data_IF_941362166360
#
_entry.id   IF_941362166360
#
_cell.length_a   1.000
_cell.length_b   1.000
_cell.length_c   1.000
_cell.angle_alpha   90.00
_cell.angle_beta   90.00
_cell.angle_gamma   90.00
#
_symmetry.space_group_name_H-M   'P 1'
#
loop_
_entity.id
_entity.type
_entity.pdbx_description
1 polymer ?
#
# COMPACT_ATOMS: atom_id res chain seq x y z
N UNK A 1 18.96 -44.57 44.40
CA UNK A 1 19.87 -44.08 43.22
C UNK A 1 18.83 -43.32 42.14
N UNK A 2 18.91 -41.86 41.95
CA UNK A 2 18.12 -41.06 41.52
C UNK A 2 19.17 -40.68 40.40
N UNK A 3 18.03 -40.94 39.34
CA UNK A 3 18.97 -40.05 38.07
C UNK A 3 16.81 -40.32 37.28
N UNK A 4 16.71 -38.27 36.92
CA UNK A 4 17.90 -38.07 35.91
C UNK A 4 17.76 -36.00 35.85
N UNK A 5 17.99 -35.68 35.22
CA UNK A 5 17.66 -35.53 33.84
C UNK A 5 18.98 -34.50 33.12
N UNK A 6 19.74 -35.11 32.16
CA UNK A 6 20.76 -33.92 31.16
C UNK A 6 19.70 -33.29 30.33
N UNK A 7 20.32 -32.21 30.11
CA UNK A 7 20.26 -31.17 29.06
C UNK A 7 19.44 -29.76 29.38
N UNK A 8 20.18 -28.70 29.60
CA UNK A 8 20.14 -27.56 29.19
C UNK A 8 20.40 -27.04 28.08
N UNK A 9 19.15 -26.83 26.78
CA UNK A 9 19.46 -27.14 25.42
C UNK A 9 19.95 -25.28 25.44
N UNK A 10 20.70 -25.06 24.97
CA UNK A 10 20.93 -23.35 24.44
C UNK A 10 19.90 -23.18 23.51
N UNK A 11 18.77 -22.09 24.54
CA UNK A 11 18.07 -21.59 24.02
C UNK A 11 18.81 -20.33 23.42
N UNK A 12 18.92 -19.99 22.24
CA UNK A 12 19.22 -19.05 21.27
C UNK A 12 17.94 -17.94 21.42
N UNK A 13 17.84 -17.38 22.53
CA UNK A 13 16.47 -16.26 22.48
C UNK A 13 16.70 -15.96 20.79
N UNK A 14 15.45 -16.11 20.17
CA UNK A 14 15.19 -15.81 18.69
C UNK A 14 14.94 -14.68 18.42
N UNK A 15 16.08 -14.20 17.47
CA UNK A 15 15.89 -12.64 16.91
C UNK A 15 14.42 -11.88 16.82
N UNK A 16 14.73 -10.82 17.22
CA UNK A 16 13.44 -10.06 17.01
C UNK A 16 12.58 -10.19 16.19
N UNK A 17 10.97 -10.63 16.77
CA UNK A 17 9.52 -11.37 16.44
C UNK A 17 9.52 -9.53 15.38
N UNK A 18 9.47 -9.89 14.08
CA UNK A 18 9.38 -8.45 13.28
C UNK A 18 7.89 -7.84 13.64
N UNK A 19 7.06 -7.03 13.71
CA UNK A 19 5.61 -6.65 14.10
C UNK A 19 4.89 -6.64 12.68
N UNK A 20 4.22 -7.33 12.83
CA UNK A 20 3.52 -7.99 11.60
C UNK A 20 2.53 -6.71 10.86
N UNK A 21 3.09 -5.67 10.18
CA UNK A 21 2.20 -5.05 9.70
C UNK A 21 0.76 -5.50 9.21
N UNK A 22 -0.42 -5.15 10.43
CA UNK A 22 -1.84 -5.81 9.84
C UNK A 22 -2.18 -4.92 8.95
N UNK A 23 -2.83 -5.02 7.82
CA UNK A 23 -3.75 -3.99 6.85
C UNK A 23 -3.62 -3.25 6.46
N UNK A 24 -2.35 -3.28 5.41
CA UNK A 24 -2.86 -2.04 4.19
C UNK A 24 -2.36 -3.04 3.55
N UNK A 25 -3.74 -3.56 2.40
CA UNK A 25 -3.77 -4.05 1.24
C UNK A 25 -3.22 -2.91 0.13
N UNK A 26 -2.00 -3.96 -0.16
CA UNK A 26 -1.20 -2.75 -1.29
C UNK A 26 -1.88 -2.55 -2.10
N UNK A 27 -2.13 -1.35 -2.75
CA UNK A 27 -2.97 -0.56 -3.71
C UNK A 27 -2.24 -1.06 -4.97
N UNK A 28 -3.26 -1.75 -5.59
CA UNK A 28 -3.00 -1.94 -7.10
C UNK A 28 -2.98 -0.93 -7.78
N UNK A 29 -2.91 0.54 -7.56
CA UNK A 29 -2.32 1.57 -8.33
C UNK A 29 -1.17 1.33 -8.44
N UNK A 30 -0.48 1.96 -10.03
CA UNK A 30 0.94 2.15 -9.93
C UNK A 30 1.13 3.42 -8.66
N UNK A 31 2.81 3.04 -7.59
CA UNK A 31 2.93 3.85 -7.29
C UNK A 31 3.12 5.52 -7.59
N UNK A 32 3.44 5.62 -9.00
CA UNK A 32 3.43 7.12 -9.48
C UNK A 32 2.20 7.88 -9.41
N UNK A 33 1.14 6.94 -9.87
CA UNK A 33 -0.37 7.40 -9.79
C UNK A 33 -0.62 8.02 -8.35
N UNK A 34 -0.34 7.24 -7.49
CA UNK A 34 -0.83 7.79 -6.50
C UNK A 34 0.18 8.46 -5.64
N UNK A 35 1.51 8.98 -6.39
CA UNK A 35 2.48 10.32 -5.76
C UNK A 35 1.79 11.08 -6.30
N UNK A 36 1.39 11.09 -7.84
CA UNK A 36 0.62 12.11 -8.15
C UNK A 36 -0.72 12.53 -7.47
N UNK A 37 -0.94 12.20 -7.43
CA UNK A 37 -2.73 12.11 -6.76
C UNK A 37 -2.73 12.92 -5.34
N UNK A 38 -1.54 12.42 -4.39
CA UNK A 38 -1.13 12.76 -3.41
C UNK A 38 -0.38 14.22 -3.53
N UNK A 39 0.47 15.01 -3.92
CA UNK A 39 0.81 16.11 -4.70
C UNK A 39 -0.28 16.80 -5.09
N UNK A 40 -1.44 16.45 -5.60
CA UNK A 40 -2.72 17.52 -6.03
C UNK A 40 -3.36 18.16 -4.80
N UNK A 41 -3.57 19.47 -4.72
CA UNK A 41 -4.29 20.55 -3.81
C UNK A 41 -5.75 19.49 -3.79
N UNK A 42 -6.34 19.54 -2.60
CA UNK A 42 -7.77 19.48 -2.36
C UNK A 42 -8.49 20.12 -3.51
N UNK A 43 -8.39 21.08 -4.08
CA UNK A 43 -9.10 21.57 -5.17
C UNK A 43 -9.20 20.70 -6.42
N UNK A 44 -7.85 20.54 -7.02
CA UNK A 44 -7.69 19.71 -7.95
C UNK A 44 -8.48 18.61 -7.73
N UNK A 45 -8.71 17.99 -6.40
CA UNK A 45 -8.31 16.27 -6.39
C UNK A 45 -10.35 16.74 -6.66
N UNK A 46 -10.84 17.44 -6.11
CA UNK A 46 -12.20 17.54 -6.52
C UNK A 46 -12.80 17.99 -7.96
N UNK A 47 -11.89 18.50 -8.42
CA UNK A 47 -12.41 18.51 -9.88
C UNK A 47 -12.26 17.47 -10.92
N UNK A 48 -11.32 16.73 -10.47
CA UNK A 48 -10.40 15.04 -10.77
C UNK A 48 -11.79 14.53 -10.35
N UNK A 49 -12.33 14.39 -9.21
CA UNK A 49 -13.35 13.34 -9.32
C UNK A 49 -14.15 13.80 -9.72
N UNK A 50 -15.00 15.37 -9.58
CA UNK A 50 -15.92 15.26 -10.56
C UNK A 50 -15.91 15.10 -11.74
N UNK A 51 -14.86 15.80 -12.74
CA UNK A 51 -14.75 14.98 -13.67
C UNK A 51 -14.37 14.01 -13.90
N UNK A 52 -14.25 12.74 -13.42
CA UNK A 52 -14.24 11.49 -13.49
C UNK A 52 -15.45 10.89 -13.65
N UNK A 53 -15.97 11.16 -12.53
CA UNK A 53 -17.58 10.87 -12.62
C UNK A 53 -18.53 11.31 -13.50
N UNK A 54 -18.06 12.31 -13.83
CA UNK A 54 -19.16 12.47 -15.40
C UNK A 54 -18.72 12.25 -16.64
N UNK A 55 -17.53 11.88 -16.38
CA UNK A 55 -16.46 11.47 -18.27
C UNK A 55 -16.01 10.27 -18.20
N UNK A 56 -16.05 9.76 -17.37
CA UNK A 56 -14.69 8.42 -16.82
C UNK A 56 -13.15 8.74 -17.21
N UNK A 57 -12.43 7.88 -17.28
CA UNK A 57 -11.63 7.97 -17.44
C UNK A 57 -11.15 7.91 -19.38
N UNK A 58 -11.93 7.69 -20.16
CA UNK A 58 -12.07 7.69 -21.35
C UNK A 58 -12.40 9.19 -21.93
N UNK A 59 -13.52 10.29 -21.22
CA UNK A 59 -13.68 11.35 -21.18
C UNK A 59 -12.15 12.55 -20.87
N UNK A 60 -11.91 11.86 -19.89
CA UNK A 60 -10.48 12.42 -19.14
C UNK A 60 -9.41 12.74 -20.30
N UNK A 61 -9.37 11.74 -20.81
CA UNK A 61 -8.24 11.06 -21.81
C UNK A 61 -8.05 11.78 -23.05
N UNK A 62 -9.35 11.89 -23.28
CA UNK A 62 -9.99 12.16 -24.42
C UNK A 62 -9.57 13.80 -24.08
N UNK A 63 -9.83 14.52 -23.06
CA UNK A 63 -9.96 16.08 -22.77
C UNK A 63 -8.31 16.18 -22.92
N UNK A 64 -6.85 15.27 -22.63
CA UNK A 64 -5.87 15.63 -22.24
C UNK A 64 -5.23 14.98 -24.11
N UNK A 65 -6.60 15.04 -24.97
CA UNK A 65 -5.86 14.87 -26.06
C UNK A 65 -4.81 13.30 -26.04
N UNK A 66 -5.00 12.73 -25.39
CA UNK A 66 -4.40 11.19 -25.34
C UNK A 66 -4.80 10.00 -25.67
N UNK A 67 -6.51 10.39 -26.01
CA UNK A 67 -7.19 9.00 -26.64
C UNK A 67 -7.11 9.27 -27.94
N UNK A 68 -6.58 8.66 -28.70
CA UNK A 68 -6.63 8.08 -30.13
C UNK A 68 -8.22 8.05 -30.51
#
# INVERSE_FOLDING_TARGET
MSLPAIRNRQAVYHLAEVASSYNEQPSRLRPGIIETLESMTELEQQRLDTLLKREGIRGFLARLGIAE
#
